data_IF_921280487594
#
_entry.id   IF_921280487594
#
_cell.length_a   1.000
_cell.length_b   1.000
_cell.length_c   1.000
_cell.angle_alpha   90.00
_cell.angle_beta   90.00
_cell.angle_gamma   90.00
#
_symmetry.space_group_name_H-M   'P 1'
#
loop_
_entity.id
_entity.type
_entity.pdbx_description
1 polymer ?
#
# COMPACT_ATOMS: atom_id res chain seq x y z
N UNK A 1 -15.55 33.35 -12.32
CA UNK A 1 -14.53 32.47 -12.86
C UNK A 1 -14.34 32.65 -13.94
N UNK A 2 -15.51 31.87 -14.68
CA UNK A 2 -15.03 31.88 -16.25
C UNK A 2 -15.03 33.56 -16.81
N UNK A 3 -15.70 34.34 -16.38
CA UNK A 3 -15.44 35.54 -17.13
C UNK A 3 -13.62 36.03 -16.60
N UNK A 4 -13.26 35.84 -14.92
CA UNK A 4 -11.88 35.92 -14.90
C UNK A 4 -10.46 35.40 -16.36
N UNK A 5 -11.17 33.57 -16.40
CA UNK A 5 -10.06 33.40 -17.59
C UNK A 5 -10.40 33.50 -18.89
N UNK A 6 -11.23 34.40 -18.97
CA UNK A 6 -11.96 34.86 -20.55
C UNK A 6 -10.64 36.57 -20.16
N UNK A 7 -10.75 37.09 -19.28
CA UNK A 7 -9.67 38.19 -19.64
C UNK A 7 -8.71 37.96 -18.97
N UNK A 8 -8.12 37.23 -17.78
CA UNK A 8 -7.12 36.97 -17.42
C UNK A 8 -6.19 35.86 -18.63
N UNK A 9 -7.09 35.36 -20.04
CA UNK A 9 -6.01 35.09 -20.93
C UNK A 9 -5.52 33.28 -20.50
N UNK A 10 -4.41 33.10 -20.91
CA UNK A 10 -3.71 31.94 -20.94
C UNK A 10 -3.17 31.41 -19.04
N UNK A 11 -2.70 32.41 -18.87
CA UNK A 11 -2.22 32.09 -17.48
C UNK A 11 -3.52 31.93 -16.39
N UNK A 12 -4.37 32.36 -16.26
CA UNK A 12 -5.78 32.27 -16.08
C UNK A 12 -6.74 31.05 -16.36
N UNK A 13 -6.82 30.38 -17.39
CA UNK A 13 -6.96 29.53 -17.57
C UNK A 13 -6.03 28.29 -17.44
N UNK A 14 -4.65 28.32 -17.62
CA UNK A 14 -3.78 27.46 -16.60
C UNK A 14 -3.96 27.24 -15.39
N UNK A 15 -3.58 28.50 -14.38
CA UNK A 15 -4.25 28.19 -12.99
C UNK A 15 -5.50 27.80 -12.94
N UNK A 16 -6.90 27.82 -13.89
CA UNK A 16 -7.75 27.22 -13.60
C UNK A 16 -8.30 26.01 -13.95
N UNK A 17 -7.71 25.52 -14.92
CA UNK A 17 -7.51 23.72 -15.52
C UNK A 17 -6.55 23.18 -15.04
N UNK A 18 -5.66 23.64 -13.77
CA UNK A 18 -4.62 22.58 -12.98
C UNK A 18 -5.59 21.87 -11.37
N UNK A 19 -6.70 22.55 -11.25
CA UNK A 19 -8.31 22.26 -10.25
C UNK A 19 -8.86 21.75 -10.79
N UNK A 20 -9.13 22.04 -11.95
CA UNK A 20 -10.96 22.10 -12.96
C UNK A 20 -11.07 21.54 -13.74
N UNK A 21 -11.98 20.74 -14.25
CA UNK A 21 -12.70 20.04 -15.41
C UNK A 21 -13.93 20.18 -15.31
N UNK A 22 -14.22 20.08 -17.14
CA UNK A 22 -15.71 20.82 -17.44
C UNK A 22 -16.72 20.04 -16.47
N UNK A 23 -17.04 18.87 -16.18
CA UNK A 23 -18.03 18.25 -15.50
C UNK A 23 -18.25 19.02 -14.44
N UNK A 24 -17.12 19.53 -13.58
CA UNK A 24 -17.08 19.92 -12.37
C UNK A 24 -18.22 21.32 -11.97
N UNK A 25 -18.58 21.62 -13.35
CA UNK A 25 -19.89 22.80 -13.63
C UNK A 25 -21.17 22.44 -13.88
N UNK A 26 -22.27 22.96 -12.40
CA UNK A 26 -23.92 22.48 -12.55
C UNK A 26 -24.30 22.59 -14.00
N UNK A 27 -23.92 23.72 -14.58
CA UNK A 27 -24.77 24.09 -15.95
C UNK A 27 -23.70 23.91 -17.05
N UNK A 28 -24.48 23.22 -18.19
CA UNK A 28 -23.97 22.81 -19.39
C UNK A 28 -22.98 23.56 -20.18
N UNK A 29 -24.27 24.75 -20.21
CA UNK A 29 -23.48 26.05 -20.75
C UNK A 29 -21.66 26.35 -20.10
N UNK A 30 -21.44 26.10 -19.03
CA UNK A 30 -20.28 26.62 -18.28
C UNK A 30 -19.64 25.68 -18.54
N UNK A 31 -20.03 24.23 -18.66
CA UNK A 31 -18.52 22.91 -19.24
C UNK A 31 -18.20 23.27 -20.11
N UNK A 32 -19.29 23.67 -21.09
CA UNK A 32 -18.55 24.02 -22.24
C UNK A 32 -17.47 24.82 -22.98
N UNK A 33 -18.07 26.62 -21.96
CA UNK A 33 -17.47 27.45 -22.33
C UNK A 33 -15.98 27.07 -21.51
N UNK A 34 -15.98 25.87 -20.49
CA UNK A 34 -14.56 25.97 -19.89
C UNK A 34 -14.08 24.88 -20.65
N UNK A 35 -14.69 23.78 -21.44
CA UNK A 35 -14.04 23.34 -22.56
C UNK A 35 -13.25 24.02 -23.51
N UNK A 36 -14.30 24.82 -23.79
CA UNK A 36 -13.43 25.92 -25.16
C UNK A 36 -12.31 26.59 -24.33
N UNK A 37 -12.06 27.17 -23.07
CA UNK A 37 -10.95 27.82 -23.25
C UNK A 37 -10.30 27.13 -22.81
N UNK A 38 -9.87 25.78 -22.13
CA UNK A 38 -9.02 24.60 -22.49
C UNK A 38 -8.66 24.43 -23.55
N UNK A 39 -9.38 24.44 -24.68
CA UNK A 39 -8.91 23.99 -26.04
C UNK A 39 -8.19 25.10 -26.47
N UNK A 40 -8.78 26.71 -26.38
CA UNK A 40 -7.65 27.85 -27.20
C UNK A 40 -6.76 27.88 -26.36
N UNK A 41 -6.23 27.21 -25.37
CA UNK A 41 -5.02 27.58 -24.43
C UNK A 41 -4.44 25.95 -24.66
N UNK A 42 -4.33 24.76 -25.18
CA UNK A 42 -3.93 24.03 -25.51
C UNK A 42 -3.41 24.24 -26.95
N UNK A 43 -4.56 24.86 -27.42
CA UNK A 43 -3.65 25.27 -29.48
C UNK A 43 -3.18 26.44 -29.11
N UNK A 44 -2.81 27.54 -28.09
CA UNK A 44 -2.31 28.24 -27.98
C UNK A 44 -2.74 29.59 -28.60
N UNK A 45 -3.90 29.50 -28.87
CA UNK A 45 -5.11 30.54 -29.34
C UNK A 45 -5.16 31.86 -28.89
N UNK A 46 -5.48 33.00 -29.16
CA UNK A 46 -5.83 34.21 -28.53
C UNK A 46 -7.40 34.02 -27.64
N UNK A 47 -7.00 33.81 -26.13
CA UNK A 47 -8.36 33.51 -25.33
C UNK A 47 -8.97 34.93 -24.72
N UNK A 48 -10.64 35.15 -25.93
CA UNK A 48 -11.08 36.59 -25.61
C UNK A 48 -12.78 36.53 -25.60
N UNK A 49 -13.52 36.97 -25.57
CA UNK A 49 -14.86 36.60 -25.72
C UNK A 49 -15.58 35.88 -26.90
N UNK A 50 -14.98 36.46 -28.09
CA UNK A 50 -14.84 36.14 -29.69
C UNK A 50 -14.43 35.22 -29.48
N UNK A 51 -13.24 34.62 -29.58
CA UNK A 51 -12.98 33.31 -29.59
C UNK A 51 -13.71 32.06 -29.43
N UNK A 52 -14.04 32.62 -27.55
CA UNK A 52 -14.47 31.52 -26.49
C UNK A 52 -15.89 31.17 -27.16
N UNK A 53 -16.81 32.56 -27.85
CA UNK A 53 -17.69 32.24 -28.50
C UNK A 53 -18.05 31.83 -29.81
N UNK A 54 -17.10 31.80 -30.66
CA UNK A 54 -16.99 31.16 -32.00
C UNK A 54 -16.68 29.38 -31.53
N UNK A 55 -16.32 29.11 -30.83
CA UNK A 55 -16.01 27.81 -30.48
C UNK A 55 -17.57 26.92 -30.13
N UNK A 56 -18.37 27.79 -29.54
CA UNK A 56 -20.06 27.68 -29.02
C UNK A 56 -20.59 27.41 -30.09
N UNK A 57 -20.71 28.22 -30.81
CA UNK A 57 -21.59 28.43 -31.92
C UNK A 57 -21.56 26.95 -33.10
N UNK A 58 -20.42 26.47 -33.22
CA UNK A 58 -20.44 25.09 -33.92
C UNK A 58 -21.00 24.03 -33.32
N UNK A 59 -21.29 24.03 -31.87
CA UNK A 59 -21.89 22.84 -31.37
C UNK A 59 -23.34 22.35 -31.25
N UNK A 60 -24.15 21.52 -30.77
CA UNK A 60 -25.89 21.04 -31.28
C UNK A 60 -26.01 21.94 -29.54
N UNK A 61 -25.40 23.55 -28.99
CA UNK A 61 -26.17 24.20 -27.90
C UNK A 61 -27.49 25.27 -28.45
N UNK A 62 -27.84 24.85 -29.92
CA UNK A 62 -29.12 25.93 -30.15
C UNK A 62 -30.05 25.38 -29.06
N UNK A 63 -30.36 24.24 -28.61
CA UNK A 63 -31.00 24.12 -27.82
C UNK A 63 -31.12 24.68 -26.29
N UNK A 64 -29.73 24.87 -25.53
CA UNK A 64 -30.15 24.65 -24.46
C UNK A 64 -30.03 26.69 -24.03
N UNK A 65 -30.00 27.35 -25.28
CA UNK A 65 -30.14 29.22 -25.21
C UNK A 65 -31.38 29.07 -25.76
N UNK A 66 -32.60 28.28 -25.72
CA UNK A 66 -34.05 28.47 -26.16
C UNK A 66 -34.81 29.97 -25.98
N UNK A 67 -34.22 30.09 -24.79
CA UNK A 67 -35.18 31.36 -24.26
C UNK A 67 -33.95 33.12 -24.75
N UNK A 68 -34.29 33.85 -25.50
CA UNK A 68 -33.94 34.44 -25.93
C UNK A 68 -32.29 35.29 -25.52
N UNK A 69 -31.32 34.52 -25.45
CA UNK A 69 -30.03 34.89 -26.00
C UNK A 69 -28.78 34.02 -26.67
N UNK A 70 -27.90 34.32 -27.50
CA UNK A 70 -26.97 33.87 -28.69
C UNK A 70 -25.97 33.54 -27.99
N UNK A 71 -24.82 32.28 -28.13
CA UNK A 71 -24.28 31.81 -27.31
C UNK A 71 -23.21 33.41 -27.15
N UNK A 72 -22.97 33.67 -28.46
CA UNK A 72 -21.86 35.02 -28.06
C UNK A 72 -22.55 36.32 -27.34
N UNK A 73 -23.97 36.62 -26.97
CA UNK A 73 -24.29 37.06 -25.87
C UNK A 73 -24.37 37.00 -24.88
N UNK A 74 -24.38 35.54 -24.38
CA UNK A 74 -24.29 35.38 -22.80
C UNK A 74 -22.77 35.47 -22.75
N UNK A 75 -21.83 35.00 -23.78
CA UNK A 75 -20.57 34.96 -23.68
C UNK A 75 -20.08 36.38 -22.97
N UNK A 76 -20.48 37.27 -24.10
CA UNK A 76 -20.11 39.00 -23.74
C UNK A 76 -20.59 39.32 -22.82
N UNK A 77 -21.92 38.57 -22.36
CA UNK A 77 -22.28 39.69 -21.07
C UNK A 77 -21.70 39.33 -19.66
N UNK A 78 -21.43 38.01 -19.74
CA UNK A 78 -20.37 37.20 -18.84
C UNK A 78 -18.85 37.62 -18.82
N UNK A 79 -18.57 38.33 -19.71
CA UNK A 79 -17.07 38.87 -20.12
C UNK A 79 -17.30 40.32 -19.25
N UNK A 80 -18.58 40.77 -19.47
CA UNK A 80 -18.34 42.27 -18.79
C UNK A 80 -19.11 42.29 -17.63
N UNK A 81 -19.71 41.77 -17.07
CA UNK A 81 -20.52 41.79 -15.98
C UNK A 81 -19.14 41.81 -14.66
N UNK A 82 -18.04 40.85 -14.14
CA UNK A 82 -17.50 40.61 -13.92
C UNK A 82 -15.79 41.06 -14.43
N UNK A 83 -15.39 42.11 -13.17
CA UNK A 83 -14.12 42.51 -14.07
C UNK A 83 -13.13 41.72 -13.38
N UNK A 84 -11.65 41.17 -14.38
CA UNK A 84 -10.89 40.25 -14.21
C UNK A 84 -10.44 41.48 -12.67
N UNK A 85 -10.04 40.27 -11.37
CA UNK A 85 -9.12 40.26 -10.26
C UNK A 85 -8.52 39.12 -9.64
N UNK A 86 -7.45 38.72 -10.17
CA UNK A 86 -6.30 37.68 -10.04
C UNK A 86 -6.69 36.95 -8.58
N UNK A 87 -7.05 37.71 -7.48
CA UNK A 87 -6.70 37.18 -6.04
C UNK A 87 -7.70 36.58 -5.90
N UNK A 88 -8.83 36.50 -6.70
CA UNK A 88 -10.13 36.20 -6.57
C UNK A 88 -10.60 34.69 -7.16
N UNK A 89 -9.26 34.97 -8.12
CA UNK A 89 -9.47 33.16 -9.18
C UNK A 89 -9.43 31.84 -8.19
N UNK A 90 -8.28 31.97 -7.67
CA UNK A 90 -8.17 30.78 -6.38
C UNK A 90 -9.24 30.26 -5.44
N UNK A 91 -9.60 31.40 -5.24
CA UNK A 91 -11.12 31.10 -4.07
C UNK A 91 -12.03 31.02 -5.03
N UNK A 92 -12.29 31.31 -6.14
CA UNK A 92 -13.89 30.44 -7.22
C UNK A 92 -13.56 29.85 -7.55
N UNK A 93 -12.22 28.85 -8.17
CA UNK A 93 -11.55 27.72 -8.30
C UNK A 93 -11.82 26.59 -6.80
N UNK A 94 -11.74 26.97 -6.00
CA UNK A 94 -12.21 25.97 -4.40
C UNK A 94 -13.26 25.83 -4.50
N UNK A 95 -14.30 27.03 -4.23
CA UNK A 95 -15.65 26.82 -4.51
C UNK A 95 -16.40 26.22 -5.55
N UNK A 96 -15.42 26.02 -6.64
CA UNK A 96 -16.47 25.14 -8.00
C UNK A 96 -15.94 23.81 -7.42
N UNK A 97 -14.93 23.46 -7.32
CA UNK A 97 -14.26 21.99 -6.80
C UNK A 97 -15.66 21.49 -5.25
N UNK A 98 -15.65 22.46 -4.23
CA UNK A 98 -16.33 21.98 -3.09
C UNK A 98 -17.64 21.61 -3.98
N UNK A 99 -18.34 22.95 -4.22
CA UNK A 99 -19.72 22.54 -5.15
C UNK A 99 -19.70 20.80 -5.99
N UNK A 100 -18.57 20.95 -6.54
CA UNK A 100 -18.91 19.94 -7.69
C UNK A 100 -18.43 17.99 -6.58
N UNK A 101 -17.60 18.55 -5.75
CA UNK A 101 -17.75 17.54 -4.52
C UNK A 101 -18.66 17.38 -3.78
N UNK A 102 -19.90 18.19 -3.43
CA UNK A 102 -20.91 17.98 -2.74
C UNK A 102 -21.96 17.74 -3.63
N UNK A 103 -21.98 17.38 -4.64
CA UNK A 103 -23.49 17.51 -5.90
C UNK A 103 -22.87 15.65 -6.42
N UNK A 104 -21.62 15.45 -6.46
CA UNK A 104 -21.12 14.53 -6.67
C UNK A 104 -21.94 13.44 -5.39
N UNK A 105 -21.31 13.51 -3.83
CA UNK A 105 -21.71 13.05 -3.04
C UNK A 105 -23.45 12.65 -3.20
N UNK A 106 -24.04 13.86 -3.09
CA UNK A 106 -26.03 13.77 -3.01
C UNK A 106 -26.27 13.26 -4.03
N UNK A 107 -25.42 12.81 -5.41
CA UNK A 107 -25.48 12.13 -6.15
C UNK A 107 -25.82 10.97 -5.71
N UNK A 108 -24.35 10.40 -5.66
CA UNK A 108 -24.40 8.89 -4.36
C UNK A 108 -25.49 9.11 -3.86
N UNK A 109 -25.57 9.86 -2.97
CA UNK A 109 -26.45 9.29 -1.80
C UNK A 109 -28.22 8.95 -2.62
N UNK A 110 -28.14 9.48 -3.66
CA UNK A 110 -29.29 8.94 -4.43
C UNK A 110 -29.49 7.78 -5.02
N UNK A 111 -28.03 7.92 -5.66
CA UNK A 111 -27.78 6.33 -6.56
C UNK A 111 -27.76 5.24 -5.01
N UNK A 112 -27.65 5.39 -3.89
CA UNK A 112 -27.49 4.42 -2.78
C UNK A 112 -29.00 4.33 -2.08
N UNK A 113 -29.65 5.44 -1.82
CA UNK A 113 -31.08 5.36 -1.81
C UNK A 113 -31.87 4.41 -2.65
N UNK A 114 -31.43 4.58 -3.99
CA UNK A 114 -32.15 3.88 -4.99
C UNK A 114 -31.86 2.28 -4.89
N UNK A 115 -30.79 1.89 -5.00
CA UNK A 115 -30.23 0.29 -4.63
C UNK A 115 -30.76 -0.39 -4.07
N UNK A 116 -30.56 0.33 -2.28
CA UNK A 116 -31.12 -0.13 -1.01
C UNK A 116 -32.08 -0.23 -0.50
N UNK A 117 -33.45 0.45 -1.64
CA UNK A 117 -34.63 -0.20 -2.22
C UNK A 117 -35.37 -1.48 -3.05
N UNK A 118 -33.90 -1.49 -3.75
CA UNK A 118 -34.43 -2.61 -4.86
C UNK A 118 -33.46 -4.19 -3.55
N UNK A 119 -34.68 -5.07 -3.35
CA UNK A 119 -34.57 -6.18 -2.81
C UNK A 119 -34.40 -7.23 -3.26
N UNK A 120 -33.70 -6.84 -4.90
CA UNK A 120 -33.59 -8.43 -5.59
C UNK A 120 -31.40 -8.55 -5.16
N UNK A 121 -30.76 -7.47 -5.10
CA UNK A 121 -29.51 -6.96 -5.32
C UNK A 121 -29.69 -7.44 -3.49
N UNK A 122 -28.33 -8.36 -3.34
CA UNK A 122 -27.73 -8.47 -2.00
C UNK A 122 -27.37 -6.97 -1.35
N UNK A 123 -27.47 -6.92 0.17
CA UNK A 123 -27.33 -5.76 0.98
C UNK A 123 -25.69 -5.94 0.95
N UNK A 124 -25.27 -6.61 1.08
CA UNK A 124 -23.42 -7.17 0.81
C UNK A 124 -22.93 -6.57 -0.29
N UNK A 125 -23.64 -6.75 -1.40
CA UNK A 125 -22.88 -6.09 -2.89
C UNK A 125 -23.22 -4.34 -2.99
N UNK A 126 -24.81 -3.77 -2.12
CA UNK A 126 -24.80 -2.72 -1.99
C UNK A 126 -23.53 -1.99 -1.28
N UNK A 127 -23.65 -2.48 -0.25
CA UNK A 127 -22.30 -1.90 1.00
C UNK A 127 -21.03 -1.84 0.25
N UNK A 128 -20.32 -2.61 -0.75
CA UNK A 128 -19.16 -2.99 -0.95
C UNK A 128 -19.49 -1.55 -2.58
N UNK A 129 -19.97 -1.63 -2.79
CA UNK A 129 -20.41 -0.87 -4.46
C UNK A 129 -20.45 0.41 -3.31
N UNK A 130 -21.01 0.92 -2.14
CA UNK A 130 -21.28 2.31 -1.39
C UNK A 130 -19.89 2.67 -1.54
N UNK A 131 -19.32 1.69 -0.62
CA UNK A 131 -17.91 1.69 -0.30
C UNK A 131 -16.48 2.62 -1.42
N UNK A 132 -16.60 1.95 -2.33
CA UNK A 132 -15.89 1.68 -3.42
C UNK A 132 -16.16 2.99 -4.04
N UNK A 133 -17.63 3.16 -4.71
CA UNK A 133 -17.76 4.60 -5.13
C UNK A 133 -17.30 6.06 -4.27
N UNK A 134 -17.95 5.79 -2.85
CA UNK A 134 -17.24 6.71 -1.84
C UNK A 134 -15.60 7.22 -1.49
N UNK A 135 -14.92 6.11 -1.99
CA UNK A 135 -13.49 5.88 -2.07
C UNK A 135 -12.75 6.67 -3.53
N UNK A 136 -13.72 6.15 -4.81
CA UNK A 136 -13.15 6.81 -5.87
C UNK A 136 -13.66 8.40 -5.66
N UNK A 137 -14.55 8.86 -5.00
CA UNK A 137 -15.01 10.42 -5.27
C UNK A 137 -13.85 10.86 -4.20
N UNK A 138 -13.19 10.39 -3.32
CA UNK A 138 -12.13 10.60 -2.52
C UNK A 138 -10.98 10.45 -2.34
N UNK A 139 -10.46 10.16 -4.10
CA UNK A 139 -9.32 9.65 -4.83
C UNK A 139 -9.34 10.78 -6.11
N UNK A 140 -10.34 10.81 -6.67
CA UNK A 140 -10.85 12.13 -7.95
C UNK A 140 -10.04 12.99 -7.31
N UNK A 141 -9.83 13.51 -6.51
CA UNK A 141 -8.53 14.83 -6.77
C UNK A 141 -7.02 14.31 -7.18
N UNK A 142 -6.98 13.33 -7.39
CA UNK A 142 -5.11 12.56 -8.06
C UNK A 142 -5.35 13.16 -9.07
N UNK A 143 -4.45 14.20 -9.43
CA UNK A 143 -3.71 14.59 -10.79
C UNK A 143 -2.99 13.61 -11.32
N UNK A 144 -4.03 12.63 -12.35
CA UNK A 144 -2.41 11.89 -13.04
C UNK A 144 -1.53 12.29 -13.83
N UNK A 145 -1.12 13.48 -13.36
CA UNK A 145 0.33 14.15 -13.91
C UNK A 145 0.34 15.62 -12.81
N UNK A 146 1.58 15.56 -12.62
CA UNK A 146 2.23 16.66 -11.92
C UNK A 146 3.32 17.28 -12.41
N UNK A 147 3.83 18.73 -12.45
CA UNK A 147 4.75 18.86 -12.65
C UNK A 147 5.61 18.58 -11.97
N UNK A 148 7.28 18.34 -12.16
CA UNK A 148 8.30 18.13 -11.61
C UNK A 148 8.38 19.13 -10.31
N UNK A 149 7.92 20.42 -10.70
CA UNK A 149 8.03 21.63 -9.49
C UNK A 149 6.70 21.69 -8.49
N UNK A 150 5.86 21.01 -8.94
CA UNK A 150 4.53 21.10 -7.85
C UNK A 150 5.07 19.81 -6.78
N UNK A 151 5.60 18.54 -7.49
CA UNK A 151 6.08 17.21 -6.78
C UNK A 151 7.24 18.03 -5.94
N UNK A 152 7.99 18.65 -5.89
CA UNK A 152 9.03 19.49 -4.90
C UNK A 152 8.45 20.16 -3.86
N UNK A 153 7.46 21.01 -4.56
CA UNK A 153 6.80 21.83 -3.26
C UNK A 153 5.86 21.31 -2.67
N UNK A 154 5.62 19.69 -2.85
CA UNK A 154 4.80 19.10 -1.62
C UNK A 154 5.54 18.28 -0.71
N UNK A 155 6.87 18.67 -0.62
CA UNK A 155 7.20 18.12 1.04
C UNK A 155 8.98 18.14 0.21
N UNK A 156 8.74 17.09 -1.01
CA UNK A 156 10.03 15.93 -1.48
C UNK A 156 11.41 16.86 -1.76
N UNK A 157 11.34 18.46 -1.68
CA UNK A 157 12.50 18.65 -1.55
C UNK A 157 12.89 18.97 0.18
N UNK A 158 12.58 19.04 1.01
CA UNK A 158 12.73 18.83 2.34
C UNK A 158 13.57 17.73 3.09
N UNK A 159 12.68 16.31 2.00
CA UNK A 159 13.07 14.87 2.13
C UNK A 159 14.60 14.79 1.81
N UNK A 160 14.67 15.27 0.15
CA UNK A 160 15.82 15.12 0.18
C UNK A 160 17.01 16.12 0.66
N UNK A 161 16.66 17.12 1.21
CA UNK A 161 17.87 18.11 2.10
C UNK A 161 17.47 17.50 2.88
N UNK A 162 16.87 17.08 3.94
CA UNK A 162 17.23 16.21 5.22
C UNK A 162 17.86 14.71 4.54
N UNK A 163 17.98 13.73 3.54
CA UNK A 163 18.13 12.90 3.19
C UNK A 163 20.41 13.33 2.93
N UNK A 164 20.38 14.41 2.08
CA UNK A 164 21.93 14.85 1.91
C UNK A 164 22.51 15.78 3.19
N UNK A 165 21.91 15.98 4.20
CA UNK A 165 22.65 16.00 5.35
C UNK A 165 22.62 14.68 6.19
N UNK A 166 21.82 13.54 5.91
CA UNK A 166 22.00 12.68 7.33
C UNK A 166 20.93 11.43 5.96
N UNK A 167 22.34 10.76 5.25
CA UNK A 167 22.07 9.72 4.89
C UNK A 167 21.66 8.69 5.15
N UNK A 168 21.82 8.38 6.75
CA UNK A 168 21.66 7.48 7.30
C UNK A 168 19.47 7.47 7.93
N UNK A 169 19.15 8.37 7.70
CA UNK A 169 17.64 9.01 7.62
C UNK A 169 16.86 7.81 6.89
N UNK A 170 15.90 7.06 8.10
CA UNK A 170 15.07 6.76 7.24
C UNK A 170 14.12 6.84 7.01
N UNK A 171 13.80 7.26 5.86
CA UNK A 171 12.41 7.38 5.39
C UNK A 171 11.05 7.06 5.38
N UNK A 172 11.15 5.19 5.01
CA UNK A 172 10.28 4.70 5.16
C UNK A 172 9.76 4.20 6.77
N UNK A 173 8.58 3.30 7.03
CA UNK A 173 8.57 2.68 8.42
C UNK A 173 9.64 1.80 8.88
N UNK A 174 9.96 2.50 9.86
CA UNK A 174 10.84 2.00 10.92
C UNK A 174 10.49 0.66 11.24
N UNK A 175 12.10 -0.39 11.49
CA UNK A 175 11.49 -1.89 10.86
C UNK A 175 12.22 -2.25 12.87
N UNK A 176 13.00 -1.38 13.35
CA UNK A 176 14.85 -1.45 13.95
C UNK A 176 15.42 -3.01 13.76
N UNK A 177 15.05 -3.10 12.66
CA UNK A 177 15.92 -4.30 11.75
C UNK A 177 16.75 -3.80 10.73
N UNK A 178 17.94 -3.83 11.14
CA UNK A 178 19.21 -3.20 10.14
C UNK A 178 19.32 -3.04 8.90
N UNK A 179 18.99 -4.59 9.02
CA UNK A 179 18.95 -4.90 7.08
C UNK A 179 17.80 -3.97 6.33
N UNK A 180 16.59 -4.16 7.15
CA UNK A 180 15.99 -3.13 6.22
C UNK A 180 15.80 -1.90 6.60
N UNK A 181 16.29 -1.34 7.67
CA UNK A 181 16.38 -0.30 8.14
C UNK A 181 17.62 0.77 7.54
N UNK A 182 19.00 -0.11 7.23
CA UNK A 182 19.84 0.70 6.82
C UNK A 182 20.30 0.61 5.01
N UNK A 183 19.70 -0.77 4.83
CA UNK A 183 19.51 -1.00 2.95
C UNK A 183 18.62 -0.17 2.52
N UNK A 184 17.45 -0.73 3.38
CA UNK A 184 15.89 -0.47 2.13
C UNK A 184 15.35 1.31 2.80
N UNK A 185 15.86 1.94 3.69
CA UNK A 185 15.43 2.91 4.32
C UNK A 185 13.97 2.60 4.75
N UNK A 186 14.42 1.39 5.28
CA UNK A 186 12.51 1.09 5.76
C UNK A 186 11.76 0.10 5.18
N UNK A 187 10.61 -0.09 5.46
CA UNK A 187 9.18 -0.14 4.45
C UNK A 187 9.14 1.37 3.90
N UNK A 188 9.60 1.08 2.70
CA UNK A 188 9.32 2.32 1.62
C UNK A 188 7.52 2.27 1.26
N UNK A 189 6.86 3.64 1.72
CA UNK A 189 5.39 3.65 0.84
C UNK A 189 5.35 3.20 -0.69
N UNK A 190 4.26 2.82 -0.63
CA UNK A 190 3.94 2.76 -2.18
C UNK A 190 4.86 1.63 -3.25
N UNK A 191 5.47 0.82 -2.12
CA UNK A 191 6.24 -0.22 -2.47
C UNK A 191 6.11 -1.90 -1.46
N UNK A 192 5.99 -2.21 -2.48
CA UNK A 192 5.71 -3.94 -2.22
C UNK A 192 7.08 -4.54 -1.97
N UNK A 193 7.32 -5.83 -0.58
CA UNK A 193 8.56 -6.38 -0.48
C UNK A 193 7.96 -7.51 -0.38
N UNK A 194 8.05 -8.38 -0.87
CA UNK A 194 7.74 -10.04 -0.87
C UNK A 194 9.16 -10.52 -0.13
N UNK A 195 8.57 -11.92 0.41
CA UNK A 195 9.32 -12.49 0.99
C UNK A 195 9.30 -13.96 0.80
N UNK A 196 10.40 -14.45 0.17
CA UNK A 196 10.19 -16.31 -0.31
C UNK A 196 10.75 -16.64 0.23
N UNK A 197 10.46 -17.65 0.88
CA UNK A 197 10.76 -18.98 1.44
C UNK A 197 10.29 -20.22 1.55
N UNK A 198 11.16 -21.24 1.46
CA UNK A 198 10.42 -22.75 1.61
C UNK A 198 9.26 -22.89 3.05
N UNK A 199 7.77 -23.59 2.72
CA UNK A 199 7.24 -23.98 3.65
C UNK A 199 8.18 -25.21 5.37
N UNK A 200 7.44 -24.51 6.20
CA UNK A 200 8.20 -24.79 7.32
C UNK A 200 9.12 -24.37 8.11
N UNK A 201 9.82 -23.29 7.48
CA UNK A 201 11.08 -22.27 7.99
C UNK A 201 10.89 -21.28 8.86
N UNK A 202 10.17 -21.19 9.31
CA UNK A 202 9.66 -19.84 10.07
C UNK A 202 9.03 -18.76 9.37
N UNK A 203 8.09 -18.90 7.80
CA UNK A 203 7.44 -17.22 7.20
C UNK A 203 6.95 -16.53 8.49
N UNK A 204 5.91 -17.19 9.05
CA UNK A 204 4.79 -16.22 9.33
C UNK A 204 5.18 -16.22 11.03
N UNK A 205 6.75 -16.78 11.28
CA UNK A 205 7.53 -16.21 12.55
C UNK A 205 8.15 -15.04 12.35
N UNK A 206 8.38 -14.87 10.75
CA UNK A 206 9.35 -13.89 10.47
C UNK A 206 8.27 -12.44 10.11
N UNK A 207 6.85 -13.06 9.94
CA UNK A 207 6.21 -11.89 9.60
C UNK A 207 5.88 -11.20 10.58
N UNK A 208 5.29 -12.28 11.88
CA UNK A 208 4.60 -11.73 13.04
C UNK A 208 5.69 -11.03 13.73
N UNK A 209 7.02 -11.44 13.78
CA UNK A 209 7.96 -10.30 14.73
C UNK A 209 8.14 -9.21 13.61
N UNK A 210 8.65 -9.25 12.21
CA UNK A 210 8.74 -7.87 11.96
C UNK A 210 7.28 -6.90 12.02
N UNK A 211 5.93 -7.24 12.12
CA UNK A 211 5.30 -6.52 11.99
C UNK A 211 5.47 -6.03 13.94
N UNK A 212 5.37 -7.25 14.99
CA UNK A 212 5.74 -6.43 16.35
C UNK A 212 6.89 -5.71 16.34
N UNK A 213 8.03 -5.27 15.93
CA UNK A 213 8.66 -5.03 15.85
C UNK A 213 8.13 -3.34 15.61
N UNK A 214 7.82 -3.14 14.22
CA UNK A 214 7.37 -1.67 14.25
C UNK A 214 6.59 -1.73 15.01
N UNK A 215 5.51 -2.39 15.44
CA UNK A 215 4.55 -1.89 16.60
C UNK A 215 5.06 -1.40 17.95
N UNK A 216 6.46 -1.51 18.38
CA UNK A 216 6.92 -1.88 19.15
C UNK A 216 7.87 -0.02 19.41
N UNK A 217 7.62 0.19 18.20
CA UNK A 217 8.47 1.55 17.17
C UNK A 217 7.76 2.76 17.53
N UNK A 218 6.29 2.16 17.71
CA UNK A 218 4.65 2.87 17.94
C UNK A 218 4.40 2.85 16.63
N UNK A 219 4.45 2.14 15.51
CA UNK A 219 3.86 1.79 13.86
C UNK A 219 2.63 1.45 14.40
N UNK A 220 1.30 1.21 13.26
CA UNK A 220 0.33 0.78 13.33
C UNK A 220 0.19 -0.57 12.12
N UNK A 221 1.02 -1.69 12.41
CA UNK A 221 0.76 -2.69 11.35
C UNK A 221 -0.34 -3.51 11.04
N UNK A 222 -0.84 -3.87 9.60
CA UNK A 222 -2.04 -4.62 9.64
C UNK A 222 -1.47 -5.89 8.97
N UNK A 223 -1.90 -6.98 9.66
CA UNK A 223 -1.65 -8.36 9.66
C UNK A 223 -2.70 -8.87 8.36
N UNK A 224 -2.72 -9.51 7.65
CA UNK A 224 -3.73 -10.56 6.54
C UNK A 224 -3.11 -11.80 6.72
N UNK A 225 -4.13 -12.60 7.25
CA UNK A 225 -4.00 -14.14 7.24
C UNK A 225 -4.81 -14.68 6.61
N UNK A 226 -4.21 -15.74 5.49
CA UNK A 226 -4.96 -16.19 5.10
C UNK A 226 -4.94 -17.66 5.53
N UNK A 227 -3.90 -18.49 6.68
CA UNK A 227 -3.63 -19.62 6.50
C UNK A 227 -4.27 -19.67 7.93
N UNK A 228 -3.35 -18.73 8.79
CA UNK A 228 -4.29 -18.62 10.49
C UNK A 228 -5.09 -17.59 10.94
N UNK A 229 -6.16 -18.18 11.81
CA UNK A 229 -7.43 -17.76 12.40
C UNK A 229 -6.70 -16.23 13.17
N UNK A 230 -7.66 -15.33 13.08
CA UNK A 230 -7.12 -14.18 14.02
C UNK A 230 -6.60 -14.33 15.72
N UNK A 231 -6.97 -15.52 16.26
CA UNK A 231 -7.07 -15.79 17.67
C UNK A 231 -5.46 -16.82 17.41
N UNK A 232 -5.06 -16.96 16.80
CA UNK A 232 -4.15 -18.28 16.18
C UNK A 232 -2.78 -17.30 16.17
N UNK A 233 -2.86 -15.91 15.50
CA UNK A 233 -1.73 -14.95 14.83
C UNK A 233 -1.54 -13.92 16.40
N UNK A 234 -2.82 -13.71 16.67
CA UNK A 234 -2.79 -13.32 18.44
C UNK A 234 -2.03 -13.67 19.50
N UNK A 235 -2.20 -15.45 19.48
CA UNK A 235 -1.72 -16.07 20.26
C UNK A 235 0.04 -16.25 20.00
N UNK A 236 0.20 -16.50 19.05
CA UNK A 236 1.95 -16.31 18.69
C UNK A 236 2.47 -14.99 18.95
N UNK A 237 1.64 -13.66 18.68
CA UNK A 237 2.34 -12.67 18.95
C UNK A 237 2.85 -12.29 20.61
N UNK A 238 1.68 -12.96 21.23
CA UNK A 238 1.61 -12.95 23.35
C UNK A 238 2.83 -13.92 23.22
N UNK A 239 2.92 -14.82 22.74
CA UNK A 239 3.86 -16.10 23.09
C UNK A 239 5.71 -15.17 22.32
N UNK A 240 6.11 -14.72 21.83
CA UNK A 240 6.79 -13.57 21.11
C UNK A 240 6.94 -12.33 22.40
N UNK A 241 5.69 -11.65 22.53
CA UNK A 241 5.96 -10.48 23.38
C UNK A 241 6.37 -11.03 24.90
N UNK A 242 6.06 -12.71 25.31
CA UNK A 242 6.36 -12.59 26.70
C UNK A 242 7.58 -13.39 26.70
N UNK A 243 7.84 -13.92 25.24
CA UNK A 243 9.20 -14.95 25.22
C UNK A 243 8.75 -16.11 25.58
N UNK A 244 7.79 -16.74 25.81
CA UNK A 244 7.46 -18.06 26.50
C UNK A 244 7.46 -19.32 25.44
N UNK A 245 8.10 -20.31 25.94
CA UNK A 245 7.97 -21.90 25.07
C UNK A 245 6.42 -22.61 25.04
N UNK A 246 6.06 -21.95 24.15
CA UNK A 246 4.72 -23.22 24.24
C UNK A 246 4.83 -24.40 24.19
N UNK A 247 6.12 -24.79 23.11
CA UNK A 247 6.46 -26.57 23.23
C UNK A 247 6.56 -26.53 24.34
N UNK A 248 7.70 -26.45 25.21
CA UNK A 248 8.43 -26.83 26.94
C UNK A 248 7.30 -26.69 27.54
N UNK A 249 6.06 -25.79 27.47
CA UNK A 249 4.88 -25.92 28.77
C UNK A 249 4.06 -26.81 28.44
N UNK A 250 4.14 -27.18 26.59
CA UNK A 250 3.10 -28.57 26.55
C UNK A 250 3.68 -29.89 26.81
N UNK A 251 5.26 -29.88 27.06
CA UNK A 251 5.90 -31.25 27.12
C UNK A 251 5.82 -31.39 28.68
N UNK A 252 6.16 -29.99 29.17
CA UNK A 252 5.86 -30.29 30.74
C UNK A 252 4.19 -30.41 31.50
N UNK A 253 3.69 -30.55 30.81
CA UNK A 253 2.45 -30.44 31.49
C UNK A 253 2.36 -29.07 32.09
N UNK A 254 2.73 -28.63 32.73
CA UNK A 254 2.04 -27.56 33.36
C UNK A 254 3.45 -26.24 33.23
N UNK A 255 2.81 -24.98 33.05
CA UNK A 255 3.38 -23.11 33.14
C UNK A 255 4.12 -23.13 34.40
N UNK A 256 5.09 -22.56 34.73
CA UNK A 256 5.43 -21.68 35.70
C UNK A 256 5.00 -21.05 36.22
N UNK A 257 5.35 -20.15 37.63
CA UNK A 257 4.77 -19.09 37.88
C UNK A 257 5.55 -17.69 37.16
N UNK A 258 6.34 -17.89 36.99
CA UNK A 258 7.26 -17.07 35.94
C UNK A 258 6.91 -17.30 34.80
N UNK A 259 6.90 -18.35 34.06
CA UNK A 259 6.21 -18.31 32.55
C UNK A 259 4.51 -17.78 32.62
N UNK A 260 3.90 -17.98 33.29
CA UNK A 260 2.50 -17.16 33.07
C UNK A 260 2.41 -15.87 33.68
N UNK A 261 3.44 -15.38 34.45
CA UNK A 261 3.74 -14.01 34.57
C UNK A 261 4.13 -13.09 32.89
N UNK A 262 5.13 -13.91 32.66
CA UNK A 262 5.57 -13.22 31.43
C UNK A 262 4.47 -13.37 30.05
N UNK A 263 3.86 -14.40 30.33
CA UNK A 263 2.54 -14.56 29.22
C UNK A 263 1.44 -13.51 29.75
N UNK A 264 1.22 -13.10 31.22
CA UNK A 264 0.32 -11.89 31.00
C UNK A 264 0.66 -10.78 30.58
N UNK A 265 2.30 -10.39 31.06
CA UNK A 265 2.93 -9.57 30.48
C UNK A 265 2.72 -9.24 28.82
N UNK A 266 2.94 -10.23 28.03
CA UNK A 266 3.26 -10.13 26.67
C UNK A 266 1.82 -10.13 26.25
N UNK A 267 0.23 -10.32 26.72
CA UNK A 267 -0.84 -10.37 26.59
C UNK A 267 -1.45 -8.71 27.01
N UNK A 268 -0.26 -8.18 28.35
CA UNK A 268 -0.74 -7.05 28.32
C UNK A 268 -0.22 -5.89 27.37
N UNK A 269 1.14 -6.23 26.96
CA UNK A 269 2.07 -5.27 25.93
C UNK A 269 1.07 -5.53 24.33
N UNK A 270 0.15 -6.35 24.03
CA UNK A 270 -0.21 -6.89 22.67
C UNK A 270 -1.70 -5.68 23.20
N UNK A 271 -2.54 -5.45 24.08
CA UNK A 271 -3.67 -5.23 24.68
C UNK A 271 -3.37 -3.30 24.20
N UNK A 272 -2.44 -3.16 24.59
CA UNK A 272 -1.85 -1.40 23.83
C UNK A 272 -1.33 -1.00 22.57
N UNK A 273 -0.97 -2.57 22.07
CA UNK A 273 -0.11 -2.43 20.70
C UNK A 273 -1.02 -1.63 19.88
N UNK A 274 -0.73 -1.38 18.69
CA UNK A 274 -1.57 -0.91 17.11
C UNK A 274 -1.47 -1.82 16.19
N UNK A 275 -1.30 -3.26 17.04
CA UNK A 275 -1.01 -4.34 15.88
C UNK A 275 -2.57 -4.92 15.54
N UNK A 276 -3.13 -4.92 14.31
CA UNK A 276 -3.97 -5.19 14.10
C UNK A 276 -4.43 -6.57 12.95
N UNK A 277 -5.27 -7.69 13.31
CA UNK A 277 -5.21 -8.79 12.33
C UNK A 277 -6.59 -8.61 11.62
N UNK A 278 -6.17 -9.23 10.60
CA UNK A 278 -7.76 -9.56 9.61
C UNK A 278 -7.43 -11.40 9.11
N UNK A 279 -8.40 -12.00 8.71
CA UNK A 279 -8.44 -13.39 8.57
C UNK A 279 -9.40 -13.42 8.03
N UNK A 280 -9.15 -14.20 6.36
CA UNK A 280 -9.93 -14.92 5.61
C UNK A 280 -9.55 -16.03 5.15
N UNK A 281 -9.57 -17.31 5.02
CA UNK A 281 -9.10 -18.47 4.73
C UNK A 281 -9.09 -18.66 2.96
N UNK A 282 -9.54 -17.37 2.17
CA UNK A 282 -9.52 -16.88 0.96
C UNK A 282 -9.74 -15.41 0.47
N UNK A 283 -8.75 -15.08 0.95
CA UNK A 283 -9.19 -13.21 1.26
C UNK A 283 -8.77 -12.66 -0.44
N UNK A 284 -10.29 -12.37 -0.68
CA UNK A 284 -9.98 -11.58 -2.09
C UNK A 284 -9.58 -9.98 -2.01
N UNK A 285 -8.33 -9.77 -3.14
CA UNK A 285 -7.86 -8.66 -3.00
C UNK A 285 -8.60 -7.42 -2.68
N UNK A 286 -9.86 -7.21 -3.50
CA UNK A 286 -10.30 -6.17 -3.40
C UNK A 286 -11.18 -5.94 -2.08
N UNK A 287 -11.42 -7.07 -0.99
CA UNK A 287 -11.72 -6.83 0.08
C UNK A 287 -10.82 -6.37 0.93
N UNK A 288 -9.35 -6.97 0.51
CA UNK A 288 -8.36 -6.29 1.26
C UNK A 288 -8.13 -4.92 1.18
N UNK A 289 -8.06 -4.73 -0.25
CA UNK A 289 -8.01 -3.19 -0.05
C UNK A 289 -9.09 -2.30 0.52
N UNK A 290 -10.19 -2.85 0.63
CA UNK A 290 -11.17 -2.09 0.94
C UNK A 290 -10.92 -1.89 2.55
N UNK A 291 -10.58 -3.33 3.43
CA UNK A 291 -10.36 -2.93 5.11
C UNK A 291 -9.22 -2.26 5.25
N UNK A 292 -8.09 -2.09 4.23
CA UNK A 292 -6.51 -1.34 4.84
C UNK A 292 -7.41 0.64 4.61
N UNK A 293 -7.86 0.72 3.43
CA UNK A 293 -8.69 1.98 3.22
C UNK A 293 -9.77 2.57 4.68
N UNK A 294 -10.33 0.88 4.72
CA UNK A 294 -11.13 1.66 6.36
C UNK A 294 -10.64 1.81 7.54
N UNK A 295 -9.50 1.24 7.96
CA UNK A 295 -8.42 0.93 8.91
C UNK A 295 -7.90 2.66 8.38
N UNK A 296 -6.93 2.65 7.58
CA UNK A 296 -6.42 4.20 7.32
C UNK A 296 -7.73 5.34 8.11
N UNK A 297 -8.77 5.54 7.93
CA UNK A 297 -9.73 5.81 7.76
C UNK A 297 -10.29 6.20 9.80
N UNK A 298 -9.83 4.96 10.21
CA UNK A 298 -10.17 5.40 11.47
C UNK A 298 -9.19 4.99 12.65
N UNK A 299 -8.29 4.28 12.38
CA UNK A 299 -7.47 3.95 13.40
C UNK A 299 -5.81 4.01 12.75
N UNK A 300 -6.19 4.58 11.74
CA UNK A 300 -4.33 4.16 10.77
C UNK A 300 -4.06 3.26 10.70
N UNK A 301 -2.99 3.09 9.52
CA UNK A 301 -2.31 1.73 9.14
C UNK A 301 -1.32 2.88 8.25
N UNK A 302 -0.06 1.87 9.28
CA UNK A 302 1.49 2.19 8.56
C UNK A 302 2.72 1.39 7.40
N UNK A 303 1.81 0.15 7.61
CA UNK A 303 2.22 -0.74 6.58
C UNK A 303 1.40 -2.32 6.79
N UNK A 304 1.58 -2.83 5.73
CA UNK A 304 0.71 -4.17 5.69
C UNK A 304 1.26 -5.91 5.37
N UNK A 305 0.76 -6.35 6.38
CA UNK A 305 1.67 -7.46 6.15
C UNK A 305 0.67 -8.65 5.59
N UNK A 306 1.13 -9.89 4.47
CA UNK A 306 0.34 -10.46 3.58
C UNK A 306 0.68 -11.89 3.77
N UNK A 307 0.40 -12.95 5.08
CA UNK A 307 0.35 -14.08 4.98
C UNK A 307 -0.45 -14.81 4.69
N UNK A 308 -0.35 -15.48 3.08
CA UNK A 308 0.41 -15.46 2.16
C UNK A 308 -0.35 -15.36 0.72
N UNK A 309 0.57 -14.84 -0.27
CA UNK A 309 0.29 -14.65 -1.31
C UNK A 309 -0.95 -15.71 -2.21
N UNK A 310 -0.57 -16.90 -2.12
CA UNK A 310 -1.20 -17.88 -2.57
C UNK A 310 -2.31 -18.36 -2.09
N UNK A 311 -2.91 -18.32 -0.67
CA UNK A 311 -4.06 -18.11 0.09
C UNK A 311 -4.84 -16.83 -0.47
N UNK A 312 -4.57 -15.71 -1.37
CA UNK A 312 -5.55 -15.27 -2.15
C UNK A 312 -6.36 -14.90 -3.40
N UNK A 313 -7.21 -14.52 -3.45
CA UNK A 313 -8.03 -14.84 -4.15
C UNK A 313 -8.28 -13.41 -5.40
N UNK A 314 -8.35 -13.13 -6.57
CA UNK A 314 -8.98 -12.21 -7.13
C UNK A 314 -10.43 -12.52 -7.97
N UNK A 315 -11.45 -11.48 -8.33
CA UNK A 315 -12.51 -11.99 -7.95
C UNK A 315 -12.34 -12.19 -10.22
N UNK A 316 -13.30 -13.24 -10.69
CA UNK A 316 -13.41 -13.91 -11.89
C UNK A 316 -12.10 -14.77 -12.25
N UNK A 317 -11.34 -15.04 -11.27
CA UNK A 317 -10.37 -16.06 -11.68
C UNK A 317 -10.38 -17.65 -10.59
N UNK A 318 -10.40 -18.39 -10.96
CA UNK A 318 -10.72 -19.60 -10.90
C UNK A 318 -9.46 -19.58 -10.08
N UNK A 319 -9.71 -20.91 -8.82
CA UNK A 319 -8.25 -21.39 -8.17
C UNK A 319 -7.58 -22.26 -9.38
N UNK A 320 -8.50 -23.48 -10.12
CA UNK A 320 -7.04 -23.89 -10.57
C UNK A 320 -6.60 -23.17 -11.71
N UNK A 321 -6.84 -22.12 -12.21
CA UNK A 321 -5.67 -20.93 -12.82
C UNK A 321 -4.60 -20.18 -11.70
N UNK A 322 -4.01 -21.08 -10.87
CA UNK A 322 -3.11 -20.69 -10.27
C UNK A 322 -2.00 -19.49 -10.65
N UNK A 323 -1.37 -19.79 -11.87
CA UNK A 323 -0.47 -18.92 -12.35
C UNK A 323 -1.08 -17.34 -12.86
N UNK A 324 -2.47 -17.35 -13.20
CA UNK A 324 -3.22 -15.58 -13.45
C UNK A 324 -3.79 -15.05 -12.09
N UNK A 325 -4.07 -16.56 -11.18
CA UNK A 325 -4.35 -16.00 -9.93
C UNK A 325 -3.10 -15.09 -8.92
N UNK A 326 -2.20 -15.62 -9.32
CA UNK A 326 -0.48 -15.26 -8.60
C UNK A 326 -0.94 -13.64 -9.47
N UNK A 327 -0.54 -13.89 -10.16
CA UNK A 327 -0.41 -12.66 -11.32
C UNK A 327 -1.32 -11.43 -10.72
N UNK A 328 -2.49 -11.90 -11.00
CA UNK A 328 -3.71 -10.50 -10.27
C UNK A 328 -3.33 -10.25 -9.38
N UNK A 329 -3.13 -11.44 -8.01
CA UNK A 329 -2.64 -11.05 -6.62
C UNK A 329 -1.78 -10.24 -6.63
N UNK A 330 -0.58 -10.16 -6.99
CA UNK A 330 0.78 -9.31 -7.34
C UNK A 330 0.73 -8.07 -7.70
N UNK A 331 0.09 -7.68 -9.00
CA UNK A 331 -0.05 -6.53 -9.81
C UNK A 331 -1.07 -6.04 -8.68
N UNK A 332 -2.13 -6.49 -8.44
CA UNK A 332 -3.70 -5.85 -7.53
C UNK A 332 -2.62 -5.33 -6.06
N UNK A 333 -1.81 -6.29 -5.64
CA UNK A 333 -0.92 -5.96 -4.19
C UNK A 333 -0.32 -4.49 -4.62
N UNK A 334 0.38 -4.48 -5.94
CA UNK A 334 1.35 -3.07 -6.53
C UNK A 334 0.51 -2.31 -6.49
N UNK A 335 -0.75 -2.10 -7.66
CA UNK A 335 -1.72 -0.68 -7.47
C UNK A 335 -2.32 -0.78 -5.78
N UNK A 336 -2.75 -1.67 -5.06
CA UNK A 336 -2.70 -0.65 -3.47
C UNK A 336 -2.02 -0.33 -2.91
N UNK A 337 -0.52 -0.83 -2.70
CA UNK A 337 0.30 -0.11 -2.51
C UNK A 337 0.57 1.54 -2.87
N UNK A 338 0.48 1.61 -3.84
CA UNK A 338 0.79 3.02 -5.11
C UNK A 338 -0.66 3.59 -4.56
N UNK A 339 -1.98 3.39 -4.65
CA UNK A 339 -3.01 3.94 -4.13
C UNK A 339 -3.04 4.42 -2.61
N UNK A 340 -2.88 3.52 -2.09
CA UNK A 340 -2.48 3.90 -0.62
C UNK A 340 -1.42 4.21 0.28
N UNK A 341 -0.54 4.78 -0.53
CA UNK A 341 0.72 5.36 -0.23
C UNK A 341 1.16 4.53 1.12
N UNK A 342 0.70 3.07 0.87
CA UNK A 342 1.51 2.11 1.97
C UNK A 342 2.50 1.00 1.92
N UNK A 343 3.75 1.03 2.59
CA UNK A 343 4.05 -0.40 2.20
C UNK A 343 3.53 -1.39 2.64
N UNK A 344 3.84 -2.49 1.37
CA UNK A 344 3.42 -3.86 1.80
C UNK A 344 4.24 -5.20 1.75
N UNK A 345 4.11 -5.86 2.73
CA UNK A 345 5.21 -7.21 3.04
C UNK A 345 4.18 -8.33 2.61
N UNK A 346 4.46 -9.15 1.74
CA UNK A 346 3.78 -10.17 1.02
C UNK A 346 4.93 -11.59 1.28
N UNK A 347 4.35 -12.60 1.80
CA UNK A 347 4.93 -13.84 2.10
C UNK A 347 4.79 -14.34 0.55
N UNK A 348 5.35 -15.20 -0.19
CA UNK A 348 5.57 -16.27 -1.22
C UNK A 348 5.78 -17.30 -0.78
N UNK A 349 5.28 -18.49 -1.11
CA UNK A 349 6.18 -19.58 -1.31
C UNK A 349 7.04 -20.27 -2.46
N UNK A 350 8.42 -20.86 -2.36
CA UNK A 350 9.32 -21.33 -3.38
C UNK A 350 8.62 -22.33 -3.65
N UNK A 351 8.35 -22.82 -4.98
CA UNK A 351 8.58 -23.90 -5.33
C UNK A 351 9.88 -25.06 -5.42
N UNK A 352 9.82 -25.78 -5.05
CA UNK A 352 10.90 -27.06 -5.45
C UNK A 352 10.54 -27.64 -6.40
N UNK A 353 12.07 -27.70 -7.50
CA UNK A 353 12.08 -28.54 -8.20
C UNK A 353 12.82 -29.87 -7.47
N UNK A 354 11.70 -31.35 -7.75
CA UNK A 354 12.27 -32.24 -7.69
C UNK A 354 12.49 -33.13 -6.55
N UNK A 355 13.19 -32.63 -5.70
CA UNK A 355 13.88 -33.16 -4.29
C UNK A 355 13.31 -32.66 -3.19
N UNK A 356 12.67 -33.31 -2.71
CA UNK A 356 11.61 -32.66 -1.45
C UNK A 356 13.01 -32.89 -0.02
N UNK A 357 14.01 -34.07 -0.06
CA UNK A 357 14.77 -34.05 0.60
C UNK A 357 16.41 -32.98 0.86
N UNK A 358 15.65 -31.83 -0.71
CA UNK A 358 17.19 -30.78 -1.08
C UNK A 358 16.59 -29.79 -0.24
N UNK A 359 17.74 -28.84 0.44
CA UNK A 359 17.31 -27.68 0.90
C UNK A 359 18.62 -27.07 0.27
N UNK A 360 18.06 -25.83 -0.92
CA UNK A 360 18.53 -24.78 -1.33
C UNK A 360 18.04 -23.81 -1.22
N UNK A 361 19.20 -22.55 -1.19
CA UNK A 361 18.91 -21.11 -1.17
C UNK A 361 18.09 -20.62 -2.39
N UNK A 362 17.00 -19.90 -1.32
CA UNK A 362 15.46 -19.70 -2.56
C UNK A 362 16.18 -18.67 -3.71
N UNK A 363 15.88 -18.62 -4.82
CA UNK A 363 15.64 -17.73 -5.65
C UNK A 363 14.39 -16.74 -6.47
N UNK A 364 14.83 -16.00 -6.96
CA UNK A 364 14.06 -15.31 -7.21
C UNK A 364 13.06 -16.21 -8.61
N UNK A 365 13.81 -17.48 -9.38
CA UNK A 365 13.27 -17.83 -10.49
C UNK A 365 12.21 -19.37 -9.95
N UNK A 366 12.48 -19.59 -8.59
CA UNK A 366 11.64 -20.86 -7.84
C UNK A 366 10.60 -20.14 -7.18
N UNK A 367 10.05 -18.82 -7.41
CA UNK A 367 9.35 -17.87 -6.98
C UNK A 367 7.71 -18.99 -7.68
N UNK A 368 7.10 -19.20 -7.14
CA UNK A 368 5.58 -19.54 -7.87
C UNK A 368 5.03 -18.12 -8.43
N UNK A 369 5.01 -18.70 -9.66
CA UNK A 369 4.56 -16.91 -10.50
C UNK A 369 6.13 -16.18 -10.72
N UNK A 370 7.40 -17.04 -10.63
CA UNK A 370 8.53 -15.96 -10.86
C UNK A 370 7.95 -14.94 -11.36
N UNK A 371 7.67 -14.88 -12.52
CA UNK A 371 7.68 -13.32 -13.19
C UNK A 371 6.97 -12.15 -13.26
N UNK A 372 5.94 -12.45 -12.27
CA UNK A 372 4.58 -11.30 -12.02
C UNK A 372 5.54 -11.14 -10.39
N UNK A 373 6.07 -11.51 -9.48
CA UNK A 373 6.74 -11.51 -8.80
C UNK A 373 7.93 -10.90 -8.76
N UNK A 374 8.70 -10.82 -9.47
CA UNK A 374 9.78 -10.41 -9.54
C UNK A 374 9.64 -9.27 -10.47
N UNK A 375 8.78 -9.01 -11.86
CA UNK A 375 7.91 -7.47 -12.21
C UNK A 375 7.55 -7.15 -11.00
N UNK A 376 6.14 -7.08 -10.25
CA UNK A 376 5.68 -6.95 -9.24
C UNK A 376 6.36 -5.93 -7.85
N UNK A 377 7.16 -6.89 -7.65
CA UNK A 377 7.72 -6.69 -6.20
C UNK A 377 9.19 -5.09 -6.62
N UNK A 378 8.85 -4.72 -5.61
CA UNK A 378 10.40 -3.37 -4.99
C UNK A 378 11.45 -3.91 -5.10
N UNK A 379 11.70 -4.80 -3.74
CA UNK A 379 12.13 -5.21 -2.96
C UNK A 379 12.08 -7.01 -3.07
N UNK A 380 12.81 -7.75 -3.27
CA UNK A 380 12.24 -9.13 -3.17
C UNK A 380 13.90 -9.80 -1.70
N UNK A 381 13.32 -10.39 -0.81
CA UNK A 381 14.06 -11.09 0.15
C UNK A 381 13.98 -12.69 0.40
N UNK A 382 14.88 -13.07 0.68
CA UNK A 382 14.94 -14.87 0.75
C UNK A 382 15.13 -15.06 1.92
N UNK A 383 14.86 -16.39 2.74
CA UNK A 383 15.34 -16.75 4.32
C UNK A 383 15.35 -17.88 3.78
N UNK A 384 16.40 -18.23 4.10
CA UNK A 384 17.31 -19.47 3.89
C UNK A 384 17.79 -19.56 5.77
N UNK A 385 17.85 -21.30 6.11
CA UNK A 385 18.12 -21.51 7.35
C UNK A 385 19.80 -22.21 7.02
N UNK A 386 20.62 -21.77 8.05
CA UNK A 386 22.04 -22.39 7.80
C UNK A 386 22.35 -22.82 8.93
N UNK A 387 23.34 -23.56 8.89
CA UNK A 387 24.15 -24.58 9.81
C UNK A 387 25.23 -23.10 10.58
N UNK A 388 25.08 -22.89 11.56
CA UNK A 388 26.81 -22.24 11.88
C UNK A 388 27.54 -23.05 12.61
N UNK A 389 28.94 -22.93 12.05
CA UNK A 389 30.63 -23.19 13.05
C UNK A 389 31.17 -22.33 13.20
N UNK A 390 31.52 -22.11 14.73
CA UNK A 390 32.46 -21.76 15.03
C UNK A 390 34.03 -21.75 14.66
N UNK A 391 34.50 -20.73 14.44
CA UNK A 391 35.95 -20.95 13.84
C UNK A 391 37.25 -20.81 15.45
N UNK A 392 38.02 -21.33 14.80
CA UNK A 392 38.98 -21.15 15.75
C UNK A 392 39.69 -19.36 16.77
N UNK A 393 39.65 -18.45 15.98
CA UNK A 393 39.36 -17.69 16.01
C UNK A 393 38.05 -16.89 17.01
N UNK A 394 36.94 -17.31 16.89
CA UNK A 394 35.90 -17.48 17.31
C UNK A 394 35.05 -16.34 16.34
N UNK A 395 35.00 -16.48 14.95
CA UNK A 395 34.64 -15.88 14.12
C UNK A 395 33.11 -17.12 13.55
N UNK A 396 32.19 -16.41 13.52
CA UNK A 396 30.93 -17.41 12.66
C UNK A 396 31.42 -17.94 11.57
N UNK A 397 31.14 -19.16 10.98
CA UNK A 397 31.15 -19.45 9.58
C UNK A 397 29.70 -20.49 9.16
N UNK A 398 29.08 -19.35 8.53
CA UNK A 398 27.62 -20.06 8.26
C UNK A 398 27.73 -20.91 6.91
N UNK A 399 27.05 -22.63 6.80
CA UNK A 399 27.38 -23.07 5.45
C UNK A 399 25.66 -24.01 5.69
N UNK A 400 25.07 -24.35 4.32
CA UNK A 400 24.03 -24.66 4.01
C UNK A 400 24.34 -26.26 4.56
N UNK A 401 22.77 -26.50 4.98
CA UNK A 401 22.63 -27.68 5.32
C UNK A 401 22.63 -28.92 4.56
N UNK A 402 23.49 -30.06 4.59
CA UNK A 402 22.76 -30.95 3.89
C UNK A 402 22.22 -31.65 3.60
N UNK A 403 20.78 -31.65 4.14
CA UNK A 403 19.28 -31.93 3.85
C UNK A 403 18.69 -31.30 4.67
N UNK A 404 17.16 -31.36 4.83
CA UNK A 404 16.05 -30.99 5.62
C UNK A 404 16.37 -31.83 6.96
N UNK A 405 16.54 -33.21 7.24
CA UNK A 405 16.78 -33.77 8.52
C UNK A 405 17.40 -32.93 9.14
N UNK A 406 18.78 -32.51 8.67
CA UNK A 406 19.59 -31.78 9.72
C UNK A 406 18.70 -30.83 9.97
N UNK A 407 18.40 -29.90 9.37
CA UNK A 407 17.54 -28.35 9.52
C UNK A 407 16.24 -28.55 10.45
N UNK A 408 16.00 -30.19 10.31
CA UNK A 408 14.77 -30.80 11.26
C UNK A 408 14.66 -30.70 12.67
N UNK A 409 16.38 -31.34 12.97
CA UNK A 409 16.79 -31.96 14.28
C UNK A 409 17.53 -30.69 14.76
N UNK A 410 18.16 -29.89 14.11
CA UNK A 410 18.60 -28.39 14.62
C UNK A 410 17.38 -27.22 14.93
N UNK A 411 16.39 -27.40 14.51
CA UNK A 411 15.10 -26.78 14.45
C UNK A 411 14.22 -27.22 16.37
N UNK A 412 14.46 -28.70 16.45
CA UNK A 412 14.16 -29.61 17.42
C UNK A 412 15.18 -28.92 18.87
N UNK A 413 16.26 -28.33 18.66
CA UNK A 413 17.04 -27.86 19.95
C UNK A 413 16.13 -26.01 20.85
N UNK A 414 15.53 -25.75 19.78
CA UNK A 414 14.56 -24.63 20.24
C UNK A 414 15.45 -23.40 19.08
N UNK A 415 16.50 -23.69 18.50
CA UNK A 415 17.14 -22.34 17.97
C UNK A 415 17.88 -22.85 16.24
N UNK A 416 17.36 -21.68 15.99
CA UNK A 416 17.64 -22.19 14.15
C UNK A 416 18.35 -21.12 13.71
N UNK A 417 19.64 -20.83 13.32
CA UNK A 417 20.07 -19.86 12.35
C UNK A 417 19.77 -19.39 11.24
N UNK A 418 18.93 -18.30 10.79
CA UNK A 418 18.27 -17.92 9.58
C UNK A 418 19.21 -16.87 8.86
N UNK A 419 19.52 -16.86 7.48
CA UNK A 419 20.16 -16.17 6.86
C UNK A 419 18.60 -15.12 6.32
N UNK A 420 18.52 -13.78 6.31
CA UNK A 420 18.20 -12.69 5.29
C UNK A 420 18.74 -12.65 4.36
N UNK A 421 18.52 -12.43 3.04
CA UNK A 421 19.17 -12.21 1.93
C UNK A 421 18.20 -11.28 1.10
N UNK A 422 18.85 -9.83 0.69
CA UNK A 422 17.80 -9.16 -0.09
C UNK A 422 18.81 -9.39 -1.92
N UNK A 423 17.65 -10.08 -2.81
CA UNK A 423 17.92 -10.72 -3.76
C UNK A 423 17.56 -9.64 -4.99
N UNK A 424 16.50 -9.28 -4.76
CA UNK A 424 16.02 -7.73 -5.67
C UNK A 424 16.13 -6.48 -5.18
N UNK A 425 16.36 -5.12 -5.04
CA UNK A 425 15.86 -3.73 -4.78
C UNK A 425 16.15 -2.80 -5.46
N UNK A 426 15.38 -2.22 -5.90
CA UNK A 426 14.74 -1.02 -6.65
C UNK A 426 15.28 0.03 -6.01
N UNK A 427 15.27 0.52 -5.01
CA UNK A 427 16.83 1.67 -3.94
C UNK A 427 18.01 1.28 -4.35
N UNK A 428 18.44 -0.10 -4.83
CA UNK A 428 19.57 -0.23 -5.03
C UNK A 428 20.14 -1.19 -3.85
N UNK A 429 21.09 -2.02 -3.99
CA UNK A 429 21.77 -2.71 -2.62
C UNK A 429 21.66 -4.58 -2.58
N UNK A 430 22.54 -4.91 -2.66
CA UNK A 430 22.13 -6.47 -2.12
C UNK A 430 22.87 -6.40 -0.76
N UNK A 431 22.02 -6.85 0.28
CA UNK A 431 22.76 -7.68 1.37
C UNK A 431 22.70 -8.45 2.25
N UNK A 432 22.94 -9.62 2.94
CA UNK A 432 22.52 -10.52 4.09
C UNK A 432 23.33 -10.39 5.47
N UNK A 433 22.26 -10.84 5.99
CA UNK A 433 22.25 -10.60 7.43
C UNK A 433 22.02 -12.17 8.19
N UNK A 434 22.44 -12.38 9.19
CA UNK A 434 21.89 -13.61 10.02
C UNK A 434 21.74 -13.41 11.36
N UNK A 435 20.27 -13.84 11.70
CA UNK A 435 19.31 -14.13 12.76
C UNK A 435 19.83 -15.43 13.62
N UNK A 436 19.07 -15.60 14.68
CA UNK A 436 18.47 -16.90 15.61
C UNK A 436 17.28 -16.10 15.31
N UNK A 437 16.15 -17.31 14.71
CA UNK A 437 14.78 -17.68 15.09
C UNK A 437 15.05 -19.05 16.46
N UNK A 438 14.59 -18.19 17.53
CA UNK A 438 14.65 -18.54 18.99
C UNK A 438 13.34 -18.86 19.39
N UNK A 439 12.70 -20.82 18.92
CA UNK A 439 11.69 -20.75 19.66
C UNK A 439 10.94 -20.88 20.89
N UNK A 440 12.51 -20.98 21.93
CA UNK A 440 12.25 -21.32 22.89
C UNK A 440 11.85 -19.66 23.83
N UNK A 441 11.81 -18.26 22.91
CA UNK A 441 11.35 -17.44 23.72
C UNK A 441 10.19 -16.87 22.58
N UNK A 442 9.12 -17.95 22.10
CA UNK A 442 8.24 -17.72 21.43
C UNK A 442 8.14 -17.65 20.02
N UNK A 443 9.49 -17.70 19.59
CA UNK A 443 9.68 -17.88 17.64
C UNK A 443 10.16 -16.44 17.26
N UNK A 444 10.83 -15.54 18.22
CA UNK A 444 11.32 -14.45 17.93
C UNK A 444 12.78 -14.34 17.01
N UNK A 445 13.11 -13.36 16.92
CA UNK A 445 14.17 -13.00 16.23
C UNK A 445 15.41 -12.60 16.44
N UNK A 446 16.93 -12.82 16.50
CA UNK A 446 17.29 -12.08 17.22
C UNK A 446 18.80 -12.13 16.79
N UNK A 447 19.26 -10.65 16.13
CA UNK A 447 20.53 -10.69 15.26
C UNK A 447 21.62 -11.56 15.86
N UNK A 448 22.28 -12.33 15.13
CA UNK A 448 23.61 -12.56 15.31
C UNK A 448 24.65 -11.59 15.76
N UNK A 449 24.93 -11.47 16.82
CA UNK A 449 26.06 -10.54 17.16
C UNK A 449 27.08 -10.44 16.29
N UNK A 450 27.83 -9.28 16.01
CA UNK A 450 28.91 -8.41 16.00
C UNK A 450 30.06 -8.66 15.31
N UNK A 451 30.16 -9.74 14.88
CA UNK A 451 31.20 -10.58 14.27
C UNK A 451 31.36 -10.91 13.10
N UNK A 452 32.19 -10.03 11.96
CA UNK A 452 32.00 -9.65 11.00
C UNK A 452 31.82 -10.72 9.98
N UNK A 453 31.61 -10.87 9.15
CA UNK A 453 31.30 -12.02 8.26
C UNK A 453 32.52 -11.30 6.94
N UNK A 454 33.14 -12.33 6.87
CA UNK A 454 34.06 -12.18 5.46
C UNK A 454 33.91 -13.32 4.63
#
# INVERSE_FOLDING_TARGET
MLAMCIHGGHAAVAQAASLLQPHMFASKVHQDIFKNLCILWDENQQIDWRSVSMGLDETPYRDVFREEKSPKRYVSDLSTAYPYDATMLPKCVEKIVEFAERRAVSSLARKLFTEAMNMERPLLEIKGAAVEELLRLANDNHQLSATAGAVLASGLEEEIIAFLEDPTLIHGVRTGVNLFDKTLGGLEKSRVITILADTSIGKSFFTHWLSRQVARLGGSPLIFSTEMPKWEVVQRLAYMEGQVDRLEIRHKGVATNQEKGDMRYGMEVLKYSKIAVSYAASMDIKVMATEIRRRQMTSGVDCVFVDHIQGMRAEGIPMSKERELINAVTSGLKTIAGELDIPIVAISHIHRPGDETSMARPTIRQAHGSGSIERDSDSIISLYPVSITTRADGSWLPSDFADRLGFLNQQKTGKVAMEIMIQKSRAGGSARDIYWLDYSKGGIWIPLDGRKWQ
#
